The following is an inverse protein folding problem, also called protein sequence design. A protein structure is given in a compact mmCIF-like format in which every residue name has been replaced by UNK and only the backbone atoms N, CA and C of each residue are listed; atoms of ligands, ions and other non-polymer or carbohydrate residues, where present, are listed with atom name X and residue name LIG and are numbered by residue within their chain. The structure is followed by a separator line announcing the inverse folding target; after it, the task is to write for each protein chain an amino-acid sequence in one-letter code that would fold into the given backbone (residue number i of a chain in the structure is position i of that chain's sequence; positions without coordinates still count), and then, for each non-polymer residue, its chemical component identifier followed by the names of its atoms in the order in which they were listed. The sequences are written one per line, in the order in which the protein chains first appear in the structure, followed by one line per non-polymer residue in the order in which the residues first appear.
data_IF_829191553122
#
_entry.id   IF_829191553122
#
_cell.length_a   1.000
_cell.length_b   1.000
_cell.length_c   1.000
_cell.angle_alpha   90.00
_cell.angle_beta   90.00
_cell.angle_gamma   90.00
#
_symmetry.space_group_name_H-M   'P 1'
#
loop_
_entity.id
_entity.type
_entity.pdbx_description
1 polymer ?
#
# COMPACT_ATOMS: atom_id res chain seq x y z
N UNK A 1 -15.64 0.99 1.33
CA UNK A 1 -15.20 1.63 -0.05
C UNK A 1 -14.07 0.17 -0.05
N UNK A 2 -13.88 -0.55 -0.99
CA UNK A 2 -12.77 -1.87 -1.08
C UNK A 2 -11.90 -0.89 -1.19
N UNK A 3 -10.64 -1.70 -0.98
CA UNK A 3 -8.79 -1.05 -1.24
C UNK A 3 -8.86 -1.43 -2.57
N UNK A 4 -8.09 -0.58 -3.14
CA UNK A 4 -7.95 -1.25 -4.27
C UNK A 4 -6.73 -0.33 -4.99
N UNK A 5 -5.96 -1.11 -5.69
CA UNK A 5 -4.41 -0.72 -6.35
C UNK A 5 -4.81 0.91 -7.68
N UNK A 6 -5.73 0.81 -7.71
CA UNK A 6 -5.83 2.22 -8.63
C UNK A 6 -6.19 3.37 -6.99
N UNK A 7 -6.02 2.78 -5.98
CA UNK A 7 -6.14 4.30 -5.11
C UNK A 7 -4.57 4.95 -4.70
N UNK A 8 -3.80 4.50 -4.61
CA UNK A 8 -2.47 4.69 -4.37
C UNK A 8 -2.25 6.30 -5.10
N UNK A 9 -1.97 7.08 -3.76
CA UNK A 9 -1.34 8.22 -3.98
C UNK A 9 0.41 8.13 -4.47
N UNK A 10 0.02 8.55 -5.49
CA UNK A 10 1.23 8.23 -5.89
C UNK A 10 1.97 9.72 -7.59
N UNK A 11 2.78 9.96 -7.91
CA UNK A 11 3.01 10.96 -8.57
C UNK A 11 3.80 10.19 -9.95
N UNK A 12 3.26 10.41 -11.05
CA UNK A 12 3.14 9.07 -12.16
C UNK A 12 2.03 8.00 -12.28
N UNK A 13 1.37 8.24 -11.63
CA UNK A 13 -0.24 6.98 -11.94
C UNK A 13 -0.39 7.28 -13.36
N UNK A 14 -0.01 5.63 -13.91
CA UNK A 14 -0.72 5.56 -15.57
C UNK A 14 -1.95 5.33 -15.74
N UNK A 15 -2.78 5.70 -15.08
CA UNK A 15 -4.33 5.19 -14.76
C UNK A 15 -4.71 5.78 -16.22
N UNK A 16 -4.49 7.37 -16.38
CA UNK A 16 -5.11 8.11 -17.38
C UNK A 16 -4.53 7.54 -18.83
N UNK A 17 -3.46 6.50 -18.87
CA UNK A 17 -2.39 6.16 -19.68
C UNK A 17 -2.94 4.98 -20.45
N UNK A 18 -3.91 4.00 -19.49
CA UNK A 18 -4.44 2.85 -19.77
C UNK A 18 -4.99 2.42 -21.24
N UNK A 19 -5.49 3.41 -21.84
CA UNK A 19 -6.71 3.64 -22.62
C UNK A 19 -5.29 3.20 -24.23
N UNK A 20 -4.22 4.43 -24.28
CA UNK A 20 -3.47 4.48 -25.08
C UNK A 20 -2.37 3.14 -24.85
N UNK A 21 -2.13 3.04 -23.77
CA UNK A 21 -1.37 1.38 -23.81
C UNK A 21 -1.93 0.26 -23.95
N UNK A 22 -3.49 -0.18 -23.77
CA UNK A 22 -4.06 -0.61 -24.77
C UNK A 22 -4.23 -1.02 -26.20
N UNK A 23 -4.38 0.16 -27.04
CA UNK A 23 -4.19 0.63 -28.52
C UNK A 23 -2.85 0.09 -28.80
N UNK A 24 -1.65 0.17 -28.27
CA UNK A 24 -0.63 0.02 -28.57
C UNK A 24 -0.08 -1.55 -28.21
N UNK A 25 -0.47 -2.57 -26.92
CA UNK A 25 -0.41 -4.20 -26.98
C UNK A 25 -1.34 -4.28 -27.86
N UNK A 26 -2.18 -4.31 -28.08
CA UNK A 26 -3.17 -5.18 -28.70
C UNK A 26 -3.08 -4.78 -30.25
N UNK A 27 -2.14 -3.82 -31.01
CA UNK A 27 -2.11 -4.16 -32.21
C UNK A 27 -0.49 -4.40 -32.66
N UNK A 28 0.12 -4.47 -31.38
CA UNK A 28 1.58 -4.76 -31.73
C UNK A 28 2.64 -5.80 -30.77
N UNK A 29 1.48 -5.99 -29.65
CA UNK A 29 2.23 -7.05 -28.83
C UNK A 29 1.48 -8.39 -29.36
N UNK A 30 2.09 -9.69 -29.09
CA UNK A 30 1.74 -11.17 -29.40
C UNK A 30 2.53 -11.94 -28.49
N UNK A 31 1.38 -12.51 -27.54
CA UNK A 31 2.15 -13.60 -26.54
C UNK A 31 1.23 -13.27 -25.38
N UNK A 32 1.67 -14.65 -24.45
CA UNK A 32 0.93 -14.84 -23.33
C UNK A 32 1.44 -14.08 -22.15
N UNK A 33 2.13 -14.07 -21.82
CA UNK A 33 3.36 -13.38 -20.43
C UNK A 33 3.21 -11.95 -20.84
N UNK A 34 3.15 -10.85 -19.71
CA UNK A 34 3.14 -9.71 -19.63
C UNK A 34 3.99 -9.34 -18.62
N UNK A 35 5.18 -8.95 -18.81
CA UNK A 35 6.31 -7.98 -18.16
C UNK A 35 6.09 -6.40 -17.42
N UNK A 36 6.00 -5.97 -16.91
CA UNK A 36 6.18 -5.10 -16.25
C UNK A 36 7.12 -4.50 -15.19
N UNK A 37 8.73 -4.05 -16.27
CA UNK A 37 9.47 -4.48 -15.50
C UNK A 37 9.61 -2.82 -14.10
N UNK A 38 8.85 -1.66 -14.45
CA UNK A 38 8.85 -0.63 -13.54
C UNK A 38 7.64 -0.32 -13.54
N UNK A 39 6.97 -1.50 -12.09
CA UNK A 39 5.47 -1.60 -11.76
C UNK A 39 5.06 -0.04 -10.84
N UNK A 40 5.58 0.18 -10.32
CA UNK A 40 5.25 2.04 -9.82
C UNK A 40 4.21 1.24 -8.88
N UNK A 41 3.01 1.84 -8.95
CA UNK A 41 1.57 1.79 -8.36
C UNK A 41 1.09 0.34 -8.49
N UNK A 42 1.92 -0.41 -9.38
CA UNK A 42 1.03 -1.63 -10.30
C UNK A 42 -0.57 -1.63 -10.56
N UNK A 43 -0.72 -0.31 -11.54
CA UNK A 43 -1.86 0.31 -11.96
C UNK A 43 -1.67 -0.78 -13.40
N UNK A 44 -0.71 -0.52 -14.67
CA UNK A 44 -0.43 -1.12 -15.59
C UNK A 44 -0.81 -2.60 -15.27
N UNK A 45 0.13 -3.32 -14.48
CA UNK A 45 -0.37 -4.96 -14.06
C UNK A 45 -1.62 -5.13 -13.78
N UNK A 46 -2.13 -4.13 -12.86
CA UNK A 46 -3.71 -4.47 -12.48
C UNK A 46 -4.47 -4.37 -13.88
N UNK A 47 -4.62 -3.98 -14.34
CA UNK A 47 -5.15 -3.69 -15.76
C UNK A 47 -5.29 -5.39 -16.84
N UNK A 48 -3.86 -5.90 -16.54
CA UNK A 48 -3.63 -6.83 -17.60
C UNK A 48 -3.01 -8.37 -16.53
N UNK A 49 -3.25 -8.36 -15.37
CA UNK A 49 -2.69 -9.66 -14.98
C UNK A 49 -3.72 -10.80 -14.97
N UNK A 50 -5.46 -10.35 -15.44
CA UNK A 50 -6.24 -11.07 -15.61
C UNK A 50 -6.24 -11.31 -17.02
N UNK A 51 -5.67 -10.93 -18.10
CA UNK A 51 -5.54 -10.66 -19.74
C UNK A 51 -4.88 -11.92 -20.25
N UNK A 52 -3.35 -12.15 -19.22
CA UNK A 52 -2.86 -12.57 -19.71
C UNK A 52 -2.14 -14.11 -19.04
N UNK A 53 -2.18 -15.25 -19.49
CA UNK A 53 -1.49 -16.03 -18.76
C UNK A 53 -0.71 -16.55 -17.37
N UNK A 54 0.47 -15.46 -17.81
CA UNK A 54 1.35 -15.01 -16.73
C UNK A 54 1.77 -13.36 -16.59
N UNK A 55 1.63 -13.02 -15.21
CA UNK A 55 2.23 -11.60 -15.40
C UNK A 55 3.28 -11.61 -14.53
N UNK A 56 4.66 -10.70 -14.75
CA UNK A 56 5.50 -10.44 -14.11
C UNK A 56 6.07 -8.73 -13.68
N UNK A 57 5.71 -8.52 -12.54
CA UNK A 57 6.27 -7.14 -11.97
C UNK A 57 7.28 -7.20 -11.17
N UNK A 58 8.00 -5.69 -11.85
CA UNK A 58 9.44 -5.42 -10.38
C UNK A 58 9.26 -4.67 -10.48
N UNK A 59 9.74 -4.23 -9.50
CA UNK A 59 10.14 -2.59 -9.04
C UNK A 59 11.08 -2.38 -8.36
N UNK A 60 11.72 -1.30 -8.10
CA UNK A 60 12.93 -0.85 -7.48
C UNK A 60 12.22 -1.13 -5.81
N UNK A 61 11.53 -0.87 -5.26
CA UNK A 61 10.92 -0.23 -3.67
C UNK A 61 10.79 -1.51 -3.20
N UNK A 62 10.54 -2.18 -2.40
CA UNK A 62 10.67 -3.00 -1.93
C UNK A 62 9.13 -2.97 -1.02
N UNK A 63 8.97 -1.86 -0.53
CA UNK A 63 7.02 -1.88 -0.48
C UNK A 63 6.83 -1.68 -1.49
N UNK A 64 6.86 -1.72 -2.81
CA UNK A 64 5.90 -2.16 -3.64
C UNK A 64 5.85 -3.27 -3.77
N UNK A 65 7.00 -4.30 -3.71
CA UNK A 65 7.10 -6.28 -3.86
C UNK A 65 5.83 -6.23 -2.76
N UNK A 66 5.98 -6.10 -1.73
CA UNK A 66 4.37 -6.48 -0.82
C UNK A 66 3.37 -5.70 -1.25
N UNK A 67 2.94 -4.93 -1.96
CA UNK A 67 2.04 -4.38 -2.08
C UNK A 67 1.50 -5.18 -3.60
N UNK A 68 2.27 -5.87 -4.57
CA UNK A 68 2.21 -6.58 -4.94
C UNK A 68 1.74 -8.10 -4.85
N UNK A 69 2.67 -8.29 -3.90
CA UNK A 69 2.07 -9.76 -3.30
C UNK A 69 0.69 -9.84 -2.73
N UNK A 70 0.39 -8.99 -1.82
CA UNK A 70 -1.14 -8.41 -1.38
C UNK A 70 -2.00 -8.44 -2.07
N UNK A 71 -1.63 -7.83 -3.85
CA UNK A 71 -2.96 -7.72 -4.68
C UNK A 71 -2.81 -9.22 -5.41
N UNK A 72 -1.58 -9.23 -6.08
CA UNK A 72 -1.43 -10.14 -7.11
C UNK A 72 -0.99 -11.53 -6.94
N UNK A 73 -0.59 -11.72 -5.86
CA UNK A 73 0.17 -12.92 -5.44
C UNK A 73 -0.98 -14.06 -5.56
N UNK A 74 -0.95 -15.16 -5.94
CA UNK A 74 -2.15 -16.37 -5.82
C UNK A 74 -1.49 -17.22 -4.26
N UNK A 75 -2.78 -17.58 -3.88
CA UNK A 75 -2.74 -17.49 -2.35
C UNK A 75 -3.42 -17.77 -1.87
N UNK A 76 -3.79 -18.91 -0.48
CA UNK A 76 -5.45 -18.57 0.26
C UNK A 76 -4.94 -17.49 1.43
N UNK A 77 -6.36 -16.87 1.39
CA UNK A 77 -6.43 -16.04 2.81
C UNK A 77 -7.92 -16.58 3.84
N UNK A 78 -7.82 -15.97 4.68
CA UNK A 78 -9.08 -16.12 5.38
C UNK A 78 -9.49 -14.36 5.47
N UNK A 79 -10.41 -13.81 4.73
CA UNK A 79 -10.52 -12.46 4.78
C UNK A 79 -11.18 -12.52 6.60
N UNK A 80 -12.85 -12.88 7.04
CA UNK A 80 -12.73 -12.79 8.20
C UNK A 80 -11.86 -13.06 9.75
N UNK A 81 -10.97 -13.57 9.35
CA UNK A 81 -9.91 -13.61 10.36
C UNK A 81 -8.88 -12.04 10.38
N UNK A 82 -8.56 -11.80 8.77
CA UNK A 82 -7.65 -10.30 8.63
C UNK A 82 -8.74 -9.20 8.83
N UNK A 83 -10.01 -9.70 8.66
CA UNK A 83 -11.04 -8.39 8.94
C UNK A 83 -11.15 -8.97 10.86
N UNK A 84 -11.24 -9.23 11.47
CA UNK A 84 -11.39 -9.63 13.31
C UNK A 84 -10.01 -9.01 13.63
N UNK A 85 -9.05 -9.42 13.20
CA UNK A 85 -7.05 -8.35 13.35
C UNK A 85 -7.38 -6.91 13.04
N UNK A 86 -7.58 -6.63 11.56
CA UNK A 86 -7.82 -5.09 11.60
C UNK A 86 -8.94 -4.70 12.78
N UNK A 87 -10.23 -5.04 12.68
CA UNK A 87 -10.82 -4.98 14.33
C UNK A 87 -10.28 -4.67 15.17
N UNK A 88 -9.70 -5.19 15.63
CA UNK A 88 -8.99 -5.72 17.43
C UNK A 88 -7.78 -4.43 16.91
N UNK A 89 -6.91 -3.77 15.89
CA UNK A 89 -5.93 -2.78 15.52
C UNK A 89 -6.71 -1.61 15.64
N UNK A 90 -8.04 -1.22 15.21
CA UNK A 90 -8.87 0.04 15.46
C UNK A 90 -8.64 0.31 16.97
N UNK A 91 -9.58 -0.82 17.94
CA UNK A 91 -9.12 -0.68 19.02
C UNK A 91 -8.15 -0.14 19.80
N UNK A 92 -7.37 -0.17 19.38
CA UNK A 92 -5.77 0.26 20.06
C UNK A 92 -6.19 1.86 20.77
N UNK A 93 -5.89 2.31 21.91
CA UNK A 93 -5.59 3.42 22.45
C UNK A 93 -4.63 3.66 22.63
N UNK A 94 -4.06 4.96 21.70
CA UNK A 94 -2.94 5.56 21.23
C UNK A 94 -1.82 6.13 22.83
N UNK A 95 -2.98 6.67 24.03
CA UNK A 95 -2.16 6.93 24.60
C UNK A 95 -1.64 5.90 25.81
N UNK A 96 -1.91 4.61 25.58
CA UNK A 96 -1.56 3.13 25.86
C UNK A 96 0.55 2.89 25.57
N UNK A 97 0.52 3.45 24.13
CA UNK A 97 1.23 2.86 23.28
C UNK A 97 2.72 3.75 23.76
N UNK A 98 3.80 3.01 23.80
CA UNK A 98 5.16 3.27 24.25
C UNK A 98 5.40 4.18 23.03
N UNK A 99 6.77 4.71 23.10
CA UNK A 99 7.91 5.55 21.66
C UNK A 99 8.37 4.39 21.16
N UNK A 100 8.12 4.45 19.84
CA UNK A 100 8.84 3.67 18.68
C UNK A 100 9.35 3.98 17.49
N UNK A 101 10.48 3.24 17.17
CA UNK A 101 11.52 3.90 15.69
C UNK A 101 10.50 4.94 14.78
N UNK A 102 8.94 4.46 14.15
CA UNK A 102 8.64 5.51 13.44
C UNK A 102 8.07 6.49 13.77
N UNK A 103 7.50 6.74 15.02
CA UNK A 103 7.19 8.02 15.62
C UNK A 103 8.29 8.98 15.84
N UNK A 104 9.40 8.22 16.28
CA UNK A 104 10.75 9.34 16.72
C UNK A 104 11.35 10.08 15.24
N UNK A 105 10.92 8.97 14.57
CA UNK A 105 11.66 9.07 13.33
C UNK A 105 10.97 10.44 12.03
N UNK A 106 9.61 10.25 12.35
CA UNK A 106 8.53 10.52 11.08
C UNK A 106 7.20 11.45 11.86
N UNK A 107 7.08 11.15 13.38
CA UNK A 107 6.13 11.73 13.87
C UNK A 107 6.26 13.56 14.04
N UNK A 108 4.98 14.50 13.67
CA UNK A 108 5.62 16.05 13.58
C UNK A 108 6.17 16.39 12.27
N UNK A 109 6.38 15.58 11.37
CA UNK A 109 6.91 16.01 10.20
C UNK A 109 5.99 15.55 9.35
N UNK A 110 6.26 13.70 8.30
CA UNK A 110 5.40 13.48 7.97
C UNK A 110 4.05 12.97 8.25
N UNK A 111 3.73 12.60 9.74
CA UNK A 111 2.57 12.05 10.05
C UNK A 111 2.55 13.10 10.93
N UNK A 112 1.06 12.93 12.26
CA UNK A 112 1.22 13.63 13.57
C UNK A 112 1.61 12.67 14.34
N UNK A 113 2.08 12.93 15.44
CA UNK A 113 2.78 12.28 16.54
C UNK A 113 1.93 11.05 17.28
N UNK A 114 0.40 11.22 16.83
CA UNK A 114 -0.46 10.10 17.25
C UNK A 114 -0.42 9.24 15.87
N UNK A 115 -0.41 9.52 14.56
CA UNK A 115 -0.67 8.95 13.71
C UNK A 115 0.47 8.21 13.36
N UNK A 116 1.68 8.68 13.77
CA UNK A 116 3.63 7.86 13.38
C UNK A 116 3.07 7.02 14.80
N UNK A 117 2.83 7.19 15.91
CA UNK A 117 2.85 6.52 17.06
C UNK A 117 1.83 4.84 16.74
N UNK A 118 0.97 5.40 16.19
CA UNK A 118 0.05 4.15 15.78
C UNK A 118 0.70 3.09 14.69
N UNK A 119 0.92 3.53 13.71
CA UNK A 119 1.30 3.16 12.59
C UNK A 119 2.75 2.34 13.24
N UNK A 120 3.70 2.68 13.57
CA UNK A 120 4.93 2.06 14.53
C UNK A 120 4.41 0.38 15.13
N UNK A 121 3.60 1.22 15.99
CA UNK A 121 3.03 0.10 16.79
C UNK A 121 1.75 -1.11 15.98
N UNK A 122 1.02 -0.74 15.13
CA UNK A 122 0.69 -1.66 14.65
C UNK A 122 1.70 -2.36 13.58
N UNK A 123 2.78 -1.90 12.66
CA UNK A 123 3.49 -2.42 12.05
C UNK A 123 4.49 -3.27 13.15
N UNK A 124 4.35 -3.00 14.13
CA UNK A 124 5.50 -4.29 15.29
C UNK A 124 4.44 -5.47 15.48
N UNK A 125 3.27 -5.05 15.86
CA UNK A 125 2.34 -5.83 15.79
C UNK A 125 1.97 -6.76 15.10
N UNK A 126 2.34 -6.44 14.19
CA UNK A 126 1.74 -7.27 12.81
C UNK A 126 3.13 -8.23 12.65
N UNK A 127 4.18 -7.88 13.09
CA UNK A 127 5.50 -8.64 13.03
C UNK A 127 5.62 -9.79 14.60
N UNK A 128 5.09 -9.24 15.17
CA UNK A 128 4.88 -10.27 16.45
C UNK A 128 3.78 -11.22 16.10
N UNK A 129 2.60 -10.79 15.35
CA UNK A 129 1.75 -12.57 15.45
C UNK A 129 2.25 -12.99 13.96
N UNK A 130 3.37 -12.50 13.25
CA UNK A 130 3.74 -13.61 11.85
C UNK A 130 3.51 -14.80 11.81
N UNK A 131 3.60 -15.70 12.97
CA UNK A 131 3.55 -16.74 12.64
C UNK A 131 1.83 -17.35 12.62
N UNK A 132 1.36 -16.30 12.84
CA UNK A 132 -0.76 -16.30 12.90
C UNK A 132 -1.00 -16.68 11.48
N UNK A 133 -0.39 -15.84 10.38
CA UNK A 133 -0.64 -15.42 9.49
C UNK A 133 0.02 -16.36 8.44
N UNK A 134 -0.48 -16.63 7.02
CA UNK A 134 0.09 -17.06 5.65
C UNK A 134 0.63 -15.58 5.20
N UNK A 135 2.01 -16.17 4.11
CA UNK A 135 2.44 -14.80 3.75
C UNK A 135 1.69 -14.25 2.71
N UNK A 136 0.83 -14.70 2.27
CA UNK A 136 -0.42 -14.11 1.44
C UNK A 136 -1.35 -12.95 2.88
N UNK A 137 -1.51 -13.15 3.41
CA UNK A 137 -2.08 -12.58 4.79
C UNK A 137 -1.48 -11.39 5.12
N UNK A 138 -0.30 -11.97 5.60
CA UNK A 138 1.10 -10.84 6.17
C UNK A 138 1.09 -9.79 4.78
N UNK A 139 1.06 -9.97 3.63
CA UNK A 139 1.30 -8.85 2.68
C UNK A 139 -0.17 -7.96 2.47
N UNK A 140 -1.03 -8.71 2.77
CA UNK A 140 -2.27 -8.14 2.85
C UNK A 140 -2.38 -6.90 3.79
N UNK A 141 -1.88 -7.15 5.25
CA UNK A 141 -2.41 -6.65 6.22
C UNK A 141 -0.78 -5.36 6.43
N UNK A 142 0.04 -5.71 5.72
CA UNK A 142 1.12 -4.69 5.80
C UNK A 142 0.46 -3.83 4.02
N UNK A 143 0.46 -4.28 3.06
CA UNK A 143 -0.64 -3.08 2.21
C UNK A 143 -1.57 -2.85 2.77
N UNK A 144 -2.38 -3.31 3.36
CA UNK A 144 -3.40 -2.34 4.26
C UNK A 144 -2.73 -0.78 5.17
N UNK A 145 -2.11 -1.39 5.73
CA UNK A 145 -1.22 -0.59 6.79
C UNK A 145 -0.51 0.84 5.80
N UNK A 146 0.21 0.74 4.83
CA UNK A 146 1.26 1.67 4.31
C UNK A 146 -0.24 2.34 3.42
N UNK A 147 -1.46 1.48 2.38
CA UNK A 147 -2.33 2.23 2.10
C UNK A 147 -2.79 3.27 2.90
N UNK A 148 -3.24 2.92 4.77
CA UNK A 148 -3.50 3.86 5.91
C UNK A 148 -2.85 5.00 5.83
N UNK A 149 -1.59 4.86 5.67
CA UNK A 149 -0.27 5.54 6.31
C UNK A 149 -0.56 6.50 4.70
N UNK A 150 -0.54 6.43 3.79
CA UNK A 150 -0.40 7.35 2.53
C UNK A 150 -1.38 7.96 2.79
N UNK A 151 -2.65 7.22 3.27
CA UNK A 151 -3.33 8.54 3.36
C UNK A 151 -3.87 9.88 4.36
N UNK A 152 -3.08 9.06 5.74
CA UNK A 152 -2.28 9.90 6.67
C UNK A 152 -1.54 10.64 6.66
N UNK A 153 -0.53 10.62 5.77
CA UNK A 153 0.66 11.16 5.59
C UNK A 153 0.37 13.07 5.08
N UNK A 154 1.21 13.77 5.53
CA UNK A 154 1.55 15.47 5.32
C UNK A 154 2.21 15.25 4.40
N UNK A 155 1.99 15.03 3.45
CA UNK A 155 2.65 15.16 1.72
C UNK A 155 1.94 15.22 0.81
N UNK A 156 2.69 15.90 -0.36
CA UNK A 156 1.75 16.61 -1.23
C UNK A 156 1.76 15.15 -2.16
N UNK A 157 2.13 13.97 -1.99
CA UNK A 157 1.86 12.30 -2.48
C UNK A 157 2.97 11.82 -2.94
N UNK A 158 3.76 12.30 -2.25
CA UNK A 158 5.62 11.76 -2.34
C UNK A 158 6.47 12.02 -1.02
N UNK A 159 7.02 11.09 -0.37
CA UNK A 159 8.00 11.24 0.44
C UNK A 159 9.04 11.78 0.94
N UNK A 160 9.49 12.65 -0.45
CA UNK A 160 10.64 13.68 -0.56
C UNK A 160 10.55 15.28 -0.02
N UNK A 161 9.58 15.30 0.56
CA UNK A 161 8.89 16.53 1.28
C UNK A 161 7.34 16.48 1.92
N UNK A 162 7.56 16.85 3.59
CA UNK A 162 6.47 17.14 3.89
C UNK A 162 6.08 18.77 4.16
N UNK A 163 4.36 18.99 4.04
CA UNK A 163 3.74 20.36 4.46
C UNK A 163 4.28 21.06 5.33
N UNK A 164 4.54 22.17 5.67
CA UNK A 164 5.35 23.21 6.40
C UNK A 164 3.87 22.90 7.98
N UNK A 165 2.65 22.74 7.59
CA UNK A 165 1.38 23.11 8.48
C UNK A 165 0.60 21.54 8.10
N UNK A 166 0.99 20.61 9.37
CA UNK A 166 0.54 19.67 9.71
C UNK A 166 -1.21 20.03 9.61
N UNK A 167 -1.76 20.65 10.24
CA UNK A 167 -2.85 20.75 10.80
C UNK A 167 -3.89 21.65 9.30
N UNK A 168 -3.28 22.26 8.23
CA UNK A 168 -3.62 22.21 6.96
C UNK A 168 -4.04 21.10 6.48
N UNK A 169 -3.04 20.10 6.59
CA UNK A 169 -3.51 18.76 6.01
C UNK A 169 -4.47 17.92 6.01
N UNK A 170 -5.13 17.80 7.58
CA UNK A 170 -5.47 17.13 8.49
C UNK A 170 -7.82 17.62 7.21
N UNK A 171 -7.28 19.08 6.74
CA UNK A 171 -8.53 19.91 6.60
C UNK A 171 -8.90 19.42 4.76
N UNK A 172 -7.47 19.02 4.25
CA UNK A 172 -8.06 18.68 2.64
C UNK A 172 -7.79 17.35 2.53
N UNK A 173 -8.28 16.84 3.21
CA UNK A 173 -8.22 15.32 3.79
C UNK A 173 -9.84 14.34 3.80
N UNK A 174 -10.53 15.49 4.23
CA UNK A 174 -11.81 15.34 4.42
C UNK A 174 -13.03 15.77 3.26
#
# INVERSE_FOLDING_TARGET
MGFSIYNRRYLGNKRKLLNAIDTVIESKCVGNVFVDLFGGTGTVTGHYCEKFEKCIINDLLFSNEIIYKGFFSKGNYDYAKLDAFAMTLNTIIVEEIEDNYFNQSYGGKYFTTEDALKIGYIRDYIEKERENFTEKELNILLASLMYSADRCANTAGHYEAFLKNIQLAKKLQR
#
